data_IF_578543767552
#
_entry.id   IF_578543767552
#
_cell.length_a   1.000
_cell.length_b   1.000
_cell.length_c   1.000
_cell.angle_alpha   90.00
_cell.angle_beta   90.00
_cell.angle_gamma   90.00
#
_symmetry.space_group_name_H-M   'P 1'
#
loop_
_entity.id
_entity.type
_entity.pdbx_description
1 polymer ?
#
# COMPACT_ATOMS: atom_id res chain seq x y z
N UNK A 1 -20.46 -15.24 38.89
CA UNK A 1 -21.08 -16.64 39.51
C UNK A 1 -22.27 -15.68 41.06
N UNK A 2 -23.46 -16.05 41.20
CA UNK A 2 -23.99 -15.51 42.15
C UNK A 2 -24.37 -16.72 42.80
N UNK A 3 -23.91 -16.99 44.15
CA UNK A 3 -24.24 -18.03 44.91
C UNK A 3 -24.90 -17.80 46.27
N UNK A 4 -26.60 -18.79 46.14
CA UNK A 4 -27.24 -18.95 47.39
C UNK A 4 -27.16 -19.66 48.82
N UNK A 5 -26.62 -19.17 49.81
CA UNK A 5 -26.47 -20.26 50.54
C UNK A 5 -27.71 -20.15 51.62
N UNK A 6 -28.50 -21.75 52.31
CA UNK A 6 -29.40 -21.59 52.93
C UNK A 6 -29.29 -22.44 53.91
N UNK A 7 -28.90 -22.31 55.06
CA UNK A 7 -28.56 -22.84 56.08
C UNK A 7 -29.75 -22.71 56.69
N UNK A 8 -29.93 -24.11 58.04
CA UNK A 8 -30.62 -24.62 59.07
C UNK A 8 -29.82 -25.57 60.06
N UNK A 9 -30.48 -25.58 61.42
CA UNK A 9 -30.16 -26.34 62.21
C UNK A 9 -29.48 -28.06 61.49
N UNK A 10 -29.91 -27.93 60.79
CA UNK A 10 -29.12 -29.92 59.75
C UNK A 10 -27.96 -29.83 58.95
N UNK A 11 -27.83 -28.62 58.72
CA UNK A 11 -26.86 -27.87 57.63
C UNK A 11 -26.69 -27.17 56.61
N UNK A 12 -26.33 -26.94 55.58
CA UNK A 12 -25.99 -25.67 54.76
C UNK A 12 -26.18 -26.29 53.14
N UNK A 13 -27.17 -26.02 52.31
CA UNK A 13 -27.14 -25.98 50.91
C UNK A 13 -26.99 -24.68 50.34
N UNK A 14 -26.25 -25.34 49.18
CA UNK A 14 -25.68 -23.68 48.40
C UNK A 14 -26.20 -24.24 46.98
N UNK A 15 -26.55 -23.56 46.39
CA UNK A 15 -27.30 -22.99 44.43
C UNK A 15 -26.20 -22.52 44.10
N UNK A 16 -25.33 -22.49 42.89
CA UNK A 16 -24.93 -21.62 42.23
C UNK A 16 -25.44 -21.38 40.77
N UNK A 17 -25.54 -19.65 40.70
CA UNK A 17 -25.72 -19.65 39.07
C UNK A 17 -25.09 -18.99 38.49
N UNK A 18 -24.70 -19.17 37.54
CA UNK A 18 -24.02 -18.54 36.49
C UNK A 18 -24.22 -17.67 35.44
N UNK A 19 -24.25 -15.95 35.83
CA UNK A 19 -24.76 -15.08 35.39
C UNK A 19 -23.94 -14.85 34.25
N UNK A 20 -24.17 -15.27 32.90
CA UNK A 20 -22.53 -14.13 31.91
C UNK A 20 -23.18 -12.98 31.79
N UNK A 21 -22.33 -11.94 32.03
CA UNK A 21 -22.22 -10.62 31.50
C UNK A 21 -22.14 -11.05 29.82
N UNK A 22 -22.75 -10.87 28.82
CA UNK A 22 -22.31 -10.92 27.71
C UNK A 22 -22.37 -9.34 27.19
N UNK A 23 -21.51 -8.55 27.31
CA UNK A 23 -20.89 -7.83 26.44
C UNK A 23 -21.12 -7.79 24.67
N UNK A 24 -21.50 -6.83 24.44
CA UNK A 24 -20.55 -6.40 22.80
C UNK A 24 -19.55 -6.59 21.70
N UNK A 25 -19.19 -7.13 21.07
CA UNK A 25 -17.78 -7.50 20.69
C UNK A 25 -16.97 -6.01 20.83
N UNK A 26 -15.69 -5.82 20.61
CA UNK A 26 -15.11 -4.66 20.40
C UNK A 26 -14.06 -4.52 19.24
N UNK A 27 -13.98 -4.49 18.17
CA UNK A 27 -13.18 -4.20 17.00
C UNK A 27 -11.89 -3.62 17.30
N UNK A 28 -11.25 -4.59 16.70
CA UNK A 28 -9.51 -4.30 16.61
C UNK A 28 -8.61 -5.49 15.46
N UNK A 29 -8.05 -4.40 14.98
CA UNK A 29 -7.23 -5.23 13.46
C UNK A 29 -5.43 -4.86 13.72
N UNK A 30 -4.73 -5.10 13.17
CA UNK A 30 -3.79 -5.32 12.57
C UNK A 30 -3.11 -5.54 11.27
N UNK A 31 -2.64 -5.11 10.28
CA UNK A 31 -1.19 -5.61 9.15
C UNK A 31 -0.30 -5.89 9.52
N UNK A 32 0.91 -6.54 8.64
CA UNK A 32 1.77 -7.39 8.37
C UNK A 32 2.58 -6.18 7.99
N UNK A 33 1.84 -5.66 6.78
CA UNK A 33 2.69 -4.22 5.87
C UNK A 33 1.37 -3.34 5.78
N UNK A 34 1.89 -1.92 5.82
CA UNK A 34 1.04 -0.61 5.94
C UNK A 34 1.19 0.27 4.75
N UNK A 35 2.51 0.20 4.37
CA UNK A 35 3.33 1.22 3.38
C UNK A 35 3.91 -0.25 2.23
N UNK A 36 3.84 0.40 1.17
CA UNK A 36 4.53 -0.15 0.06
C UNK A 36 4.17 0.43 -1.28
N UNK A 37 4.94 -0.42 -2.45
CA UNK A 37 4.62 -0.39 -3.67
C UNK A 37 3.31 -1.06 -4.32
N UNK A 38 2.72 -0.77 -5.59
CA UNK A 38 2.02 -2.02 -6.23
C UNK A 38 2.52 -2.85 -7.40
N UNK A 39 2.57 -4.12 -7.11
CA UNK A 39 0.80 -5.08 -6.04
C UNK A 39 1.79 -4.85 -4.89
N UNK A 40 0.99 -4.41 -3.79
CA UNK A 40 1.01 -4.96 -2.40
C UNK A 40 0.23 -5.81 -1.63
N UNK A 41 0.59 -6.99 -1.49
CA UNK A 41 -0.17 -8.19 -0.81
C UNK A 41 0.02 -8.05 0.84
N UNK A 42 -1.47 -7.60 1.64
CA UNK A 42 -1.59 -7.57 2.81
C UNK A 42 -2.23 -8.68 3.48
N UNK A 43 -1.34 -8.86 4.59
CA UNK A 43 -2.17 -10.11 5.78
C UNK A 43 -2.73 -9.29 6.68
N UNK A 44 -4.11 -9.08 6.78
CA UNK A 44 -4.70 -8.63 8.17
C UNK A 44 -4.89 -9.34 9.43
N UNK A 45 -4.63 -9.30 10.42
CA UNK A 45 -4.83 -10.10 11.75
C UNK A 45 -6.26 -9.56 12.69
N UNK A 46 -6.88 -9.80 13.10
CA UNK A 46 -8.09 -9.59 13.63
C UNK A 46 -7.38 -9.95 15.65
N UNK A 47 -7.66 -8.69 15.87
CA UNK A 47 -7.37 -8.53 17.35
C UNK A 47 -8.51 -8.05 18.14
N UNK A 48 -10.11 -8.24 17.42
CA UNK A 48 -11.18 -7.84 18.30
C UNK A 48 -10.97 -8.71 19.39
N UNK A 49 -12.20 -8.49 20.57
CA UNK A 49 -12.21 -9.30 21.88
C UNK A 49 -12.84 -10.55 21.66
N UNK A 50 -12.08 -11.26 22.45
CA UNK A 50 -12.40 -13.10 22.47
C UNK A 50 -14.42 -13.15 22.64
N UNK A 51 -15.06 -12.01 23.03
CA UNK A 51 -16.39 -12.50 22.67
C UNK A 51 -17.09 -12.35 21.52
N UNK A 52 -15.85 -12.04 20.34
CA UNK A 52 -16.97 -12.36 18.57
C UNK A 52 -16.63 -13.31 17.67
N UNK A 53 -17.61 -13.33 17.36
CA UNK A 53 -18.49 -14.58 16.55
C UNK A 53 -18.36 -14.45 15.36
N UNK A 54 -18.30 -13.20 14.41
CA UNK A 54 -18.23 -12.84 13.18
C UNK A 54 -17.44 -11.62 12.59
N UNK A 55 -16.93 -11.91 11.44
CA UNK A 55 -16.36 -10.37 11.02
C UNK A 55 -16.78 -10.12 9.35
N UNK A 56 -16.95 -9.25 9.14
CA UNK A 56 -17.03 -8.38 7.85
C UNK A 56 -16.54 -7.04 8.04
N UNK A 57 -15.61 -7.54 6.79
CA UNK A 57 -14.31 -6.56 6.28
C UNK A 57 -15.07 -5.83 4.96
N UNK A 58 -14.22 -4.62 5.07
CA UNK A 58 -14.41 -3.83 3.78
C UNK A 58 -12.97 -3.13 3.66
N UNK A 59 -12.46 -3.53 1.99
CA UNK A 59 -10.98 -3.00 1.62
C UNK A 59 -11.29 -2.15 -0.03
N UNK A 60 -11.66 -0.98 0.69
CA UNK A 60 -11.33 0.04 -0.92
C UNK A 60 -10.15 -0.31 -1.48
N UNK A 61 -10.55 -0.39 -2.82
CA UNK A 61 -9.33 -0.75 -3.84
C UNK A 61 -8.43 -1.94 -3.48
N UNK A 62 -8.89 -2.92 -2.49
CA UNK A 62 -8.08 -4.26 -2.69
C UNK A 62 -8.61 -4.88 -3.23
N UNK A 63 -8.58 -6.36 -3.41
CA UNK A 63 -8.87 -8.15 -4.26
C UNK A 63 -8.43 -8.87 -3.07
N UNK A 64 -9.32 -9.31 -2.35
CA UNK A 64 -10.88 -9.16 -2.39
C UNK A 64 -10.93 -7.63 -2.07
N UNK A 65 -12.02 -7.15 -2.27
CA UNK A 65 -12.97 -5.83 -1.66
C UNK A 65 -13.24 -5.80 -0.73
N UNK A 66 -13.76 -7.17 0.33
CA UNK A 66 -14.56 -7.85 1.47
C UNK A 66 -14.08 -8.97 1.70
N UNK A 67 -14.65 -9.14 2.79
CA UNK A 67 -14.21 -10.74 3.48
C UNK A 67 -14.90 -10.75 4.54
N UNK A 68 -15.05 -12.10 4.91
CA UNK A 68 -15.82 -12.67 6.02
C UNK A 68 -14.56 -13.57 6.84
N UNK A 69 -13.66 -13.88 6.17
CA UNK A 69 -12.63 -14.36 7.10
C UNK A 69 -12.23 -13.66 8.61
N UNK A 70 -11.00 -14.58 9.55
CA UNK A 70 -11.42 -13.99 10.97
C UNK A 70 -9.45 -12.60 10.52
N UNK A 71 -8.65 -13.68 9.49
CA UNK A 71 -7.95 -13.27 9.04
C UNK A 71 -7.68 -13.14 7.44
N UNK A 72 -8.20 -12.00 6.89
CA UNK A 72 -7.52 -12.01 5.04
C UNK A 72 -6.38 -11.53 4.51
N UNK A 73 -6.59 -12.31 3.62
CA UNK A 73 -5.20 -11.22 2.65
C UNK A 73 -5.89 -11.22 1.44
N UNK A 74 -5.38 -9.32 1.69
CA UNK A 74 -5.56 -8.79 0.55
C UNK A 74 -4.80 -8.36 -0.61
N UNK A 75 -4.86 -8.34 -1.78
CA UNK A 75 -3.92 -7.82 -2.81
C UNK A 75 -4.32 -6.15 -3.08
N UNK A 76 -3.61 -5.28 -3.07
CA UNK A 76 -3.70 -3.71 -3.81
C UNK A 76 -3.01 -3.44 -5.10
N UNK A 77 -3.37 -3.67 -5.99
CA UNK A 77 -2.94 -3.60 -7.50
C UNK A 77 -2.79 -2.55 -7.87
N UNK A 78 -3.50 -1.09 -7.40
CA UNK A 78 -3.44 0.22 -7.98
C UNK A 78 -2.54 0.71 -6.71
N UNK A 79 -2.14 1.97 -7.12
CA UNK A 79 -1.27 3.15 -6.24
C UNK A 79 -2.61 3.38 -5.65
N UNK A 80 -2.48 4.54 -4.29
CA UNK A 80 -3.66 4.84 -3.79
C UNK A 80 -3.31 4.67 -2.03
N UNK A 81 -4.11 5.45 -1.95
CA UNK A 81 -4.50 5.47 0.27
C UNK A 81 -5.85 5.34 0.09
N UNK A 82 -5.74 3.28 1.18
CA UNK A 82 -7.27 2.73 1.46
C UNK A 82 -7.21 3.14 2.93
N UNK A 83 -8.48 2.96 3.34
CA UNK A 83 -9.17 2.84 4.21
C UNK A 83 -9.22 1.18 4.48
N UNK A 84 -9.43 1.14 5.73
CA UNK A 84 -9.99 -0.72 6.19
C UNK A 84 -10.89 -0.46 7.18
N UNK A 85 -12.21 -1.10 6.85
CA UNK A 85 -12.78 -0.93 8.19
C UNK A 85 -13.76 -2.75 8.23
N UNK A 86 -13.38 -2.82 9.49
CA UNK A 86 -14.13 -3.38 10.30
C UNK A 86 -15.24 -4.01 10.91
N UNK A 87 -16.47 -4.76 10.62
CA UNK A 87 -17.28 -4.51 11.72
C UNK A 87 -17.30 -6.18 11.96
N UNK A 88 -17.06 -6.35 13.60
CA UNK A 88 -17.08 -7.59 14.01
C UNK A 88 -18.84 -7.83 14.64
N UNK A 89 -19.28 -8.83 14.84
CA UNK A 89 -20.43 -9.41 15.35
C UNK A 89 -20.33 -10.33 16.42
N UNK A 90 -21.34 -10.90 17.70
CA UNK A 90 -21.71 -11.62 18.34
C UNK A 90 -23.56 -11.39 18.55
N UNK A 91 -24.11 -12.39 19.12
CA UNK A 91 -25.24 -12.72 19.94
C UNK A 91 -26.05 -11.15 20.39
N UNK A 92 -24.97 -10.05 21.01
CA UNK A 92 -25.59 -8.94 21.69
C UNK A 92 -25.69 -7.84 20.75
N UNK A 93 -25.06 -7.88 19.47
CA UNK A 93 -24.88 -6.80 18.83
C UNK A 93 -23.67 -7.01 18.03
N UNK A 94 -23.36 -5.56 17.27
CA UNK A 94 -21.99 -4.84 16.58
C UNK A 94 -21.08 -4.25 16.81
N UNK A 95 -20.00 -3.95 16.54
CA UNK A 95 -19.12 -3.11 16.63
C UNK A 95 -18.18 -2.98 15.87
N UNK A 96 -18.01 -1.40 15.31
CA UNK A 96 -17.49 -1.02 13.83
C UNK A 96 -15.78 -0.23 14.04
N UNK A 97 -14.97 -0.64 13.48
CA UNK A 97 -13.85 0.13 13.81
C UNK A 97 -13.16 0.19 12.38
N UNK A 98 -13.34 1.23 11.69
CA UNK A 98 -12.64 2.22 10.67
C UNK A 98 -11.42 2.79 11.01
N UNK A 99 -10.29 2.70 9.87
CA UNK A 99 -9.29 3.30 10.02
C UNK A 99 -8.76 3.51 8.57
N UNK A 100 -9.20 5.27 8.90
CA UNK A 100 -8.68 6.11 7.63
C UNK A 100 -7.49 5.79 7.02
N UNK A 101 -7.15 5.80 5.25
CA UNK A 101 -5.69 5.61 5.00
C UNK A 101 -4.69 4.65 5.57
N UNK A 102 -5.18 3.94 6.25
CA UNK A 102 -4.42 2.68 6.89
C UNK A 102 -3.74 1.89 6.40
N UNK A 103 -3.25 1.92 4.42
CA UNK A 103 -2.64 1.44 3.75
C UNK A 103 -2.97 2.32 2.85
N UNK A 104 -1.18 2.24 2.40
CA UNK A 104 -0.69 3.51 1.44
C UNK A 104 0.08 2.49 0.56
N UNK A 105 -0.34 2.46 -0.60
CA UNK A 105 0.31 1.68 -1.68
C UNK A 105 0.85 3.13 -2.66
N UNK A 106 2.53 2.96 -3.20
CA UNK A 106 2.87 4.14 -3.88
C UNK A 106 3.16 3.08 -5.41
N UNK A 107 3.56 4.25 -6.42
CA UNK A 107 3.98 3.92 -8.02
C UNK A 107 4.84 3.90 -8.66
N UNK A 108 5.53 3.06 -9.14
CA UNK A 108 6.83 2.78 -9.73
C UNK A 108 6.63 4.51 -10.80
N UNK A 109 7.78 5.05 -11.02
CA UNK A 109 8.38 6.39 -11.82
C UNK A 109 7.88 6.14 -13.37
N UNK A 110 7.34 6.78 -14.07
CA UNK A 110 7.41 6.71 -15.49
C UNK A 110 8.40 6.89 -16.15
N UNK A 111 9.27 6.66 -16.82
CA UNK A 111 10.39 7.37 -17.18
C UNK A 111 9.77 7.86 -19.32
N UNK A 112 9.92 8.87 -19.63
CA UNK A 112 10.19 9.47 -20.92
C UNK A 112 10.31 10.66 -21.27
N UNK A 113 10.76 11.16 -22.51
CA UNK A 113 11.49 12.09 -22.99
C UNK A 113 11.22 12.56 -24.14
N UNK A 114 11.59 13.91 -24.91
CA UNK A 114 11.67 14.05 -26.46
C UNK A 114 12.96 14.77 -26.48
N UNK A 115 14.02 14.97 -27.49
CA UNK A 115 14.61 15.39 -28.11
C UNK A 115 14.41 15.96 -29.16
N UNK A 116 15.31 17.46 -29.37
CA UNK A 116 15.37 18.28 -30.14
C UNK A 116 16.86 18.80 -30.53
N UNK A 117 17.60 18.37 -31.76
CA UNK A 117 19.02 18.28 -32.30
C UNK A 117 19.02 20.07 -32.67
N UNK A 118 19.88 20.41 -32.68
CA UNK A 118 20.45 21.69 -33.53
C UNK A 118 21.77 21.74 -33.79
N UNK A 119 22.41 20.78 -34.82
CA UNK A 119 23.90 20.56 -35.24
C UNK A 119 24.45 20.09 -34.27
N UNK A 120 25.45 19.62 -33.37
CA UNK A 120 26.13 18.62 -32.49
C UNK A 120 25.22 18.67 -31.16
N UNK A 121 24.17 20.20 -31.13
CA UNK A 121 23.76 20.49 -29.40
C UNK A 121 22.44 19.63 -29.76
N UNK A 122 22.22 18.86 -28.60
CA UNK A 122 20.37 17.93 -28.62
C UNK A 122 19.71 18.63 -26.95
N UNK A 123 19.23 19.08 -27.16
CA UNK A 123 18.21 19.58 -25.97
C UNK A 123 17.22 18.55 -25.49
N UNK A 124 17.12 18.38 -24.41
CA UNK A 124 16.16 16.62 -23.76
C UNK A 124 14.97 17.67 -22.89
N UNK A 125 13.64 17.29 -23.16
CA UNK A 125 12.62 17.40 -22.36
C UNK A 125 12.34 16.49 -21.72
N UNK A 126 12.38 16.26 -20.45
CA UNK A 126 11.84 15.05 -19.64
C UNK A 126 10.25 15.42 -19.40
N UNK A 127 9.80 14.03 -19.43
CA UNK A 127 8.56 13.92 -19.62
C UNK A 127 7.93 12.96 -18.85
N UNK A 128 8.63 12.23 -17.99
CA UNK A 128 9.01 11.29 -16.52
C UNK A 128 7.77 11.53 -15.65
N UNK A 129 7.22 10.78 -14.99
CA UNK A 129 6.04 11.14 -14.26
C UNK A 129 5.86 10.14 -12.89
N UNK A 130 6.00 10.74 -11.79
CA UNK A 130 5.92 10.22 -10.48
C UNK A 130 7.34 9.64 -10.06
N UNK A 131 8.80 10.96 -10.57
CA UNK A 131 9.95 10.36 -10.57
C UNK A 131 10.57 11.73 -9.32
N UNK A 132 11.66 11.04 -8.39
CA UNK A 132 11.92 11.94 -7.46
C UNK A 132 13.58 12.60 -8.13
N UNK A 133 13.89 11.64 -9.09
CA UNK A 133 15.40 12.09 -9.35
C UNK A 133 15.77 11.12 -10.87
N UNK A 134 16.43 11.59 -11.60
CA UNK A 134 16.79 11.35 -12.89
C UNK A 134 18.72 11.08 -13.11
N UNK A 135 18.70 10.24 -13.96
CA UNK A 135 20.02 10.11 -14.06
C UNK A 135 19.93 10.09 -16.34
N UNK A 136 20.45 10.49 -17.04
CA UNK A 136 20.75 10.70 -18.41
C UNK A 136 22.27 9.85 -18.52
N UNK A 137 22.19 9.02 -19.98
CA UNK A 137 22.90 8.65 -20.85
C UNK A 137 23.18 9.04 -21.84
N UNK A 138 23.76 9.37 -22.13
CA UNK A 138 24.00 10.26 -23.59
C UNK A 138 24.70 9.07 -24.89
N UNK A 139 24.86 7.81 -24.46
CA UNK A 139 25.37 7.00 -25.31
C UNK A 139 27.25 7.21 -25.88
N UNK A 140 27.51 8.53 -25.36
CA UNK A 140 28.86 8.83 -25.96
C UNK A 140 29.71 8.68 -24.59
N UNK A 141 29.24 7.67 -23.17
CA UNK A 141 30.08 8.14 -22.20
C UNK A 141 29.76 9.19 -21.43
N UNK A 142 29.08 10.34 -21.31
CA UNK A 142 28.75 11.36 -20.89
C UNK A 142 27.20 11.06 -20.17
N UNK A 143 26.81 11.65 -19.06
CA UNK A 143 25.50 12.06 -18.69
C UNK A 143 25.43 13.37 -17.70
N UNK A 144 24.06 13.05 -17.23
CA UNK A 144 23.88 14.37 -16.57
C UNK A 144 22.45 14.00 -15.67
N UNK A 145 22.14 14.82 -14.84
CA UNK A 145 21.35 14.83 -13.75
C UNK A 145 19.89 16.13 -13.33
N UNK A 146 19.80 16.27 -14.77
CA UNK A 146 18.88 17.73 -14.51
C UNK A 146 17.87 16.83 -15.11
N UNK A 147 17.18 17.89 -14.69
CA UNK A 147 15.39 17.66 -15.08
C UNK A 147 15.48 17.62 -16.75
N UNK A 148 16.40 18.30 -17.22
CA UNK A 148 16.13 18.78 -18.76
C UNK A 148 17.43 19.34 -19.61
N UNK A 149 18.29 18.03 -19.60
CA UNK A 149 19.84 18.84 -19.80
C UNK A 149 19.67 19.17 -21.24
N UNK A 150 20.57 20.10 -21.78
CA UNK A 150 21.51 19.85 -23.21
C UNK A 150 22.47 19.73 -23.14
N UNK A 151 22.71 18.74 -24.30
CA UNK A 151 24.38 18.23 -24.05
C UNK A 151 24.86 18.63 -25.52
N UNK A 152 26.41 18.33 -25.82
CA UNK A 152 26.86 18.51 -26.98
C UNK A 152 27.84 17.51 -27.47
N UNK A 153 27.52 16.44 -28.60
CA UNK A 153 27.90 16.05 -29.11
C UNK A 153 29.64 16.27 -30.01
N UNK A 154 30.54 15.64 -29.66
CA UNK A 154 31.67 15.90 -30.40
C UNK A 154 31.82 15.37 -31.55
N UNK A 155 30.93 14.42 -32.43
CA UNK A 155 30.99 13.79 -34.03
C UNK A 155 30.00 13.53 -34.25
N UNK A 156 29.46 13.73 -35.78
CA UNK A 156 28.43 13.09 -36.32
C UNK A 156 28.08 12.01 -35.99
N UNK A 157 26.82 11.13 -35.41
CA UNK A 157 26.54 9.90 -35.27
C UNK A 157 24.83 10.15 -34.83
N UNK A 158 24.83 8.34 -34.38
CA UNK A 158 23.89 8.14 -34.20
C UNK A 158 23.96 7.53 -32.60
N UNK A 159 23.51 8.25 -31.47
CA UNK A 159 23.84 8.03 -30.11
C UNK A 159 22.26 7.36 -29.16
N UNK A 160 22.92 6.47 -28.51
CA UNK A 160 21.31 5.59 -27.63
C UNK A 160 21.01 6.33 -26.32
N UNK A 161 20.22 7.02 -26.40
CA UNK A 161 20.04 8.03 -24.88
C UNK A 161 19.32 6.99 -24.25
N UNK A 162 19.80 7.29 -22.75
CA UNK A 162 19.07 6.46 -21.69
C UNK A 162 18.84 7.46 -20.96
N UNK A 163 17.42 7.83 -20.81
CA UNK A 163 16.92 8.28 -19.54
C UNK A 163 16.51 7.01 -17.91
N UNK A 164 17.13 7.18 -16.93
CA UNK A 164 16.63 7.10 -15.82
C UNK A 164 16.00 7.44 -14.76
N UNK A 165 14.56 6.79 -14.68
CA UNK A 165 13.46 8.25 -13.78
C UNK A 165 13.64 7.25 -12.36
N UNK A 166 13.93 7.87 -11.52
CA UNK A 166 13.71 7.04 -9.96
C UNK A 166 12.80 7.79 -8.81
N UNK A 167 12.12 6.78 -8.14
CA UNK A 167 11.27 7.06 -7.14
C UNK A 167 11.57 6.43 -5.99
N UNK A 168 10.84 6.28 -4.42
CA UNK A 168 10.95 5.21 -3.41
C UNK A 168 10.47 3.95 -3.87
N UNK A 169 9.96 3.53 -5.19
CA UNK A 169 9.10 2.04 -4.90
C UNK A 169 10.10 1.50 -6.24
N UNK A 170 11.25 2.39 -7.09
CA UNK A 170 12.00 2.21 -7.96
C UNK A 170 12.56 2.59 -8.87
N UNK A 171 12.95 2.38 -10.12
CA UNK A 171 13.78 2.76 -11.74
C UNK A 171 12.79 2.40 -12.50
N UNK A 172 12.65 2.94 -13.62
CA UNK A 172 12.33 3.05 -14.99
C UNK A 172 13.49 4.00 -15.91
N UNK A 173 13.46 2.78 -17.09
CA UNK A 173 14.35 3.44 -18.06
C UNK A 173 13.59 3.40 -19.20
N UNK A 174 13.74 4.94 -19.82
CA UNK A 174 13.18 4.83 -21.39
C UNK A 174 14.06 5.56 -22.37
N UNK A 175 14.32 4.71 -23.57
CA UNK A 175 15.68 4.87 -24.19
C UNK A 175 15.18 5.28 -25.42
N UNK A 176 15.98 5.93 -26.16
CA UNK A 176 15.76 6.69 -27.78
C UNK A 176 17.04 7.12 -28.63
N UNK A 177 17.28 6.51 -29.41
CA UNK A 177 18.38 6.95 -30.69
C UNK A 177 18.00 8.18 -31.31
N UNK A 178 19.16 9.21 -31.13
CA UNK A 178 18.81 10.66 -31.49
C UNK A 178 20.07 10.18 -32.84
N UNK A 179 20.04 11.07 -33.45
CA UNK A 179 20.98 11.60 -34.60
C UNK A 179 21.36 13.05 -34.22
N UNK A 180 22.79 12.92 -34.38
CA UNK A 180 23.13 14.28 -35.01
C UNK A 180 24.20 14.60 -35.95
N UNK A 181 23.90 15.89 -36.97
CA UNK A 181 24.78 15.57 -37.92
C UNK A 181 24.96 17.28 -38.06
N UNK A 182 26.05 17.83 -38.16
CA UNK A 182 26.49 19.13 -38.51
C UNK A 182 25.74 20.32 -39.81
#
# INVERSE_FOLDING_TARGET
VVTLSATNSCGTVTATETLLISTLPVGGFTADITDGCAPMTVQFQDLSSGNTSGWSWSFPGGNPNASTAQNPVVEYVNPGTFGVTLIVTNANGADTLTQMGYISVGQFPTADFTSSANGLEVSFTNLSAHADSYLWTFGDGNTSMESDPTHTYAQDGEYTVILTATNACGSELFTQTVVVAT
#
